data_IF_910437145859
#
_entry.id   IF_910437145859
#
_cell.length_a   1.000
_cell.length_b   1.000
_cell.length_c   1.000
_cell.angle_alpha   90.00
_cell.angle_beta   90.00
_cell.angle_gamma   90.00
#
_symmetry.space_group_name_H-M   'P 1'
#
loop_
_entity.id
_entity.type
_entity.pdbx_description
1 polymer ?
2 non-polymer ?
3 non-polymer ?
4 water ?
#
# COMPACT_ATOMS: atom_id res chain seq x y z
N UNK A 7 -11.98 12.03 6.58
CA UNK A 7 -11.49 11.61 5.22
C UNK A 7 -11.57 12.71 4.20
N UNK A 8 -10.43 12.96 3.58
CA UNK A 8 -10.38 13.99 2.55
C UNK A 8 -10.29 13.40 1.15
N UNK A 9 -9.77 12.19 1.05
CA UNK A 9 -9.79 11.44 -0.24
C UNK A 9 -9.54 9.90 -0.02
N UNK A 10 -10.21 9.05 -0.79
CA UNK A 10 -9.94 7.59 -0.89
C UNK A 10 -9.41 7.24 -2.25
N UNK A 11 -8.39 6.37 -2.27
CA UNK A 11 -7.73 5.92 -3.49
C UNK A 11 -7.60 4.40 -3.49
N UNK A 12 -8.21 3.79 -4.50
CA UNK A 12 -8.08 2.34 -4.68
C UNK A 12 -6.69 2.02 -5.15
N UNK A 13 -6.13 0.92 -4.64
CA UNK A 13 -4.79 0.51 -5.08
C UNK A 13 -4.76 0.25 -6.60
N UNK A 14 -5.85 -0.33 -7.10
CA UNK A 14 -6.01 -0.71 -8.51
C UNK A 14 -6.41 0.44 -9.43
N UNK A 15 -6.58 1.63 -8.87
CA UNK A 15 -6.94 2.81 -9.67
C UNK A 15 -6.03 2.87 -10.89
N UNK A 16 -6.60 3.08 -12.10
CA UNK A 16 -5.74 3.02 -13.29
C UNK A 16 -4.78 4.21 -13.44
N UNK A 17 -4.95 5.21 -12.56
CA UNK A 17 -4.01 6.34 -12.50
C UNK A 17 -2.68 5.96 -11.85
N UNK A 18 -2.68 4.86 -11.11
CA UNK A 18 -1.51 4.45 -10.33
C UNK A 18 -0.48 3.79 -11.22
N UNK A 19 0.76 3.74 -10.75
CA UNK A 19 1.85 3.05 -11.43
C UNK A 19 2.21 1.78 -10.70
N UNK A 20 2.24 0.67 -11.42
CA UNK A 20 2.66 -0.61 -10.89
C UNK A 20 3.95 -0.95 -11.60
N UNK A 21 4.97 -1.17 -10.82
CA UNK A 21 6.28 -1.60 -11.35
C UNK A 21 6.49 -3.09 -11.28
N UNK A 22 7.22 -3.62 -12.26
CA UNK A 22 7.68 -4.97 -12.14
C UNK A 22 6.54 -5.95 -12.08
N UNK A 23 6.67 -6.83 -11.10
CA UNK A 23 5.76 -7.93 -10.85
C UNK A 23 4.48 -7.52 -10.09
N UNK A 24 4.39 -6.28 -9.63
CA UNK A 24 3.18 -5.88 -8.90
C UNK A 24 2.01 -5.96 -9.89
N UNK A 25 0.86 -6.44 -9.43
CA UNK A 25 -0.25 -6.69 -10.32
C UNK A 25 -1.61 -6.45 -9.66
N UNK A 26 -2.54 -5.91 -10.44
CA UNK A 26 -3.96 -5.83 -10.05
C UNK A 26 -4.60 -7.17 -10.17
N UNK A 27 -5.31 -7.56 -9.12
CA UNK A 27 -6.02 -8.85 -9.11
C UNK A 27 -7.40 -8.67 -8.50
N UNK A 28 -8.33 -9.49 -8.97
CA UNK A 28 -9.73 -9.45 -8.51
C UNK A 28 -9.92 -10.22 -7.21
N UNK A 29 -10.73 -9.63 -6.35
CA UNK A 29 -11.20 -10.26 -5.10
C UNK A 29 -12.50 -9.62 -4.73
N UNK A 30 -13.59 -10.41 -4.75
CA UNK A 30 -14.89 -9.84 -4.41
C UNK A 30 -14.98 -9.33 -2.99
N UNK A 31 -14.05 -9.75 -2.14
CA UNK A 31 -14.00 -9.33 -0.74
C UNK A 31 -13.31 -7.98 -0.57
N UNK A 32 -12.62 -7.50 -1.60
CA UNK A 32 -11.89 -6.22 -1.58
C UNK A 32 -12.74 -5.05 -2.02
N UNK A 33 -12.41 -3.87 -1.50
CA UNK A 33 -13.01 -2.63 -1.98
C UNK A 33 -12.81 -2.48 -3.47
N UNK A 34 -13.91 -2.23 -4.17
CA UNK A 34 -13.85 -2.07 -5.61
C UNK A 34 -13.70 -3.37 -6.39
N UNK A 35 -13.63 -4.47 -5.65
CA UNK A 35 -13.47 -5.80 -6.21
C UNK A 35 -12.09 -6.15 -6.71
N UNK A 36 -11.12 -5.33 -6.34
CA UNK A 36 -9.73 -5.59 -6.73
C UNK A 36 -8.77 -5.12 -5.63
N UNK A 37 -7.55 -5.61 -5.75
CA UNK A 37 -6.40 -5.23 -4.89
C UNK A 37 -5.14 -5.31 -5.72
N UNK A 38 -4.03 -4.86 -5.14
CA UNK A 38 -2.71 -5.02 -5.78
C UNK A 38 -1.87 -5.95 -4.94
N UNK A 39 -1.34 -6.98 -5.61
CA UNK A 39 -0.50 -8.00 -4.99
C UNK A 39 0.89 -8.00 -5.57
N UNK A 40 1.68 -8.89 -5.02
CA UNK A 40 3.07 -9.17 -5.43
C UNK A 40 3.93 -7.91 -5.37
N UNK A 41 3.67 -7.14 -4.31
CA UNK A 41 4.50 -5.98 -3.97
C UNK A 41 5.64 -6.47 -3.09
N UNK A 42 6.83 -6.45 -3.61
CA UNK A 42 8.01 -6.88 -2.86
C UNK A 42 8.98 -7.72 -3.66
N UNK A 43 9.88 -8.39 -2.94
CA UNK A 43 10.95 -9.19 -3.56
C UNK A 43 11.79 -8.35 -4.52
N UNK A 44 12.04 -7.13 -4.11
CA UNK A 44 12.83 -6.19 -4.93
C UNK A 44 12.10 -4.91 -5.20
N UNK A 45 12.84 -3.82 -5.15
CA UNK A 45 12.23 -2.47 -5.16
C UNK A 45 11.58 -2.14 -6.50
N UNK A 46 11.87 -2.93 -7.52
CA UNK A 46 11.26 -2.64 -8.81
C UNK A 46 9.80 -3.09 -8.87
N UNK A 47 9.38 -3.89 -7.89
CA UNK A 47 8.01 -4.46 -7.86
C UNK A 47 7.14 -3.67 -6.91
N UNK A 48 6.80 -2.47 -7.34
CA UNK A 48 6.20 -1.44 -6.45
C UNK A 48 4.79 -1.05 -6.88
N UNK A 49 4.08 -0.42 -5.95
CA UNK A 49 2.80 0.23 -6.18
C UNK A 49 2.98 1.70 -5.84
N UNK A 50 2.74 2.55 -6.81
CA UNK A 50 2.73 3.99 -6.55
C UNK A 50 1.40 4.62 -6.82
N UNK A 51 0.90 5.29 -5.78
CA UNK A 51 -0.28 6.14 -5.86
C UNK A 51 0.19 7.48 -6.36
N UNK A 52 -0.40 7.85 -7.46
CA UNK A 52 -0.16 9.09 -8.08
C UNK A 52 -1.35 10.01 -7.71
N UNK A 53 -0.98 11.24 -7.57
CA UNK A 53 -1.94 12.34 -7.44
C UNK A 53 -2.83 12.20 -6.24
N UNK A 54 -2.18 11.97 -5.13
CA UNK A 54 -2.83 12.06 -3.83
C UNK A 54 -2.86 13.54 -3.45
N UNK A 55 -4.06 14.08 -3.49
CA UNK A 55 -4.26 15.53 -3.39
C UNK A 55 -4.74 15.95 -2.02
N UNK A 56 -4.01 16.91 -1.46
CA UNK A 56 -4.45 17.63 -0.25
C UNK A 56 -4.30 19.14 -0.43
N UNK A 57 -5.13 19.94 0.25
CA UNK A 57 -5.08 21.38 0.05
C UNK A 57 -3.99 22.09 0.85
N UNK A 58 -3.47 21.42 1.85
CA UNK A 58 -2.55 22.04 2.83
C UNK A 58 -1.36 21.17 3.08
N UNK A 59 -0.19 21.77 3.19
CA UNK A 59 0.99 21.06 3.65
C UNK A 59 0.78 20.66 5.09
N UNK A 60 1.22 19.46 5.43
CA UNK A 60 1.13 18.97 6.81
C UNK A 60 1.16 17.48 6.91
N UNK A 61 1.07 17.03 8.14
CA UNK A 61 1.01 15.60 8.45
C UNK A 61 -0.44 15.13 8.43
N UNK A 62 -0.64 14.04 7.69
CA UNK A 62 -1.95 13.44 7.54
C UNK A 62 -1.88 12.01 8.02
N UNK A 63 -3.05 11.48 8.32
CA UNK A 63 -3.18 10.05 8.64
C UNK A 63 -3.57 9.32 7.38
N UNK A 64 -2.76 8.35 7.01
CA UNK A 64 -3.04 7.49 5.86
C UNK A 64 -3.53 6.15 6.41
N UNK A 65 -4.79 5.87 6.11
CA UNK A 65 -5.41 4.63 6.52
C UNK A 65 -5.24 3.63 5.38
N UNK A 66 -4.50 2.58 5.63
CA UNK A 66 -4.19 1.56 4.62
C UNK A 66 -5.04 0.34 4.89
N UNK A 67 -5.80 -0.05 3.87
CA UNK A 67 -6.58 -1.30 3.93
C UNK A 67 -5.83 -2.37 3.17
N UNK A 68 -5.61 -3.49 3.84
CA UNK A 68 -4.63 -4.49 3.39
C UNK A 68 -5.02 -5.90 3.84
N UNK A 69 -4.40 -6.89 3.19
CA UNK A 69 -4.47 -8.29 3.63
C UNK A 69 -3.07 -8.84 3.80
N UNK A 70 -2.90 -9.69 4.80
CA UNK A 70 -1.63 -10.35 5.07
C UNK A 70 -1.86 -11.65 5.82
N UNK A 71 -1.69 -12.80 5.16
CA UNK A 71 -1.87 -14.11 5.80
C UNK A 71 -0.62 -14.95 5.78
N UNK A 72 0.53 -14.28 5.72
CA UNK A 72 1.81 -14.99 5.71
C UNK A 72 2.05 -15.77 6.99
N UNK A 73 2.59 -16.97 6.84
CA UNK A 73 3.04 -17.75 7.99
C UNK A 73 4.49 -18.20 7.79
N UNK A 74 5.14 -18.48 8.92
CA UNK A 74 6.56 -18.90 8.95
C UNK A 74 6.74 -20.40 9.08
N UNK A 82 1.57 -20.17 12.91
CA UNK A 82 2.64 -19.20 13.22
C UNK A 82 2.61 -17.97 12.28
N UNK A 83 1.75 -17.03 12.62
CA UNK A 83 1.55 -15.85 11.75
C UNK A 83 2.66 -14.84 11.92
N UNK A 84 2.94 -14.12 10.83
CA UNK A 84 3.95 -13.09 10.85
C UNK A 84 3.51 -11.80 10.20
N UNK A 85 4.20 -10.75 10.59
CA UNK A 85 4.00 -9.42 10.06
C UNK A 85 4.64 -9.42 8.67
N UNK A 86 4.14 -8.56 7.81
CA UNK A 86 4.78 -8.21 6.54
C UNK A 86 5.24 -6.77 6.59
N UNK A 87 6.48 -6.58 6.20
CA UNK A 87 7.10 -5.25 6.16
C UNK A 87 6.82 -4.57 4.84
N UNK A 88 6.60 -3.27 4.92
CA UNK A 88 6.56 -2.42 3.75
C UNK A 88 7.31 -1.13 3.94
N UNK A 89 8.00 -0.71 2.88
CA UNK A 89 8.61 0.61 2.81
C UNK A 89 7.61 1.55 2.17
N UNK A 90 7.49 2.75 2.72
CA UNK A 90 6.59 3.79 2.17
C UNK A 90 7.41 5.03 1.91
N UNK A 91 7.41 5.50 0.66
CA UNK A 91 8.10 6.70 0.23
C UNK A 91 7.12 7.70 -0.29
N UNK A 92 7.14 8.87 0.32
CA UNK A 92 6.28 9.99 -0.08
C UNK A 92 7.05 10.98 -0.92
N UNK A 93 6.57 11.25 -2.12
CA UNK A 93 7.20 12.22 -3.03
C UNK A 93 8.68 11.91 -3.27
N UNK A 94 8.96 10.62 -3.39
CA UNK A 94 10.32 10.15 -3.62
C UNK A 94 11.24 10.25 -2.42
N UNK A 95 10.65 10.57 -1.28
CA UNK A 95 11.38 10.75 -0.05
C UNK A 95 11.88 9.49 0.58
N UNK A 96 12.58 9.63 1.70
CA UNK A 96 13.18 8.48 2.35
C UNK A 96 12.14 7.51 2.86
N UNK A 97 12.42 6.23 2.79
CA UNK A 97 11.40 5.21 3.21
C UNK A 97 11.15 5.27 4.68
N UNK A 98 9.88 5.17 4.97
CA UNK A 98 9.39 4.90 6.30
C UNK A 98 8.88 3.48 6.31
N UNK A 99 9.49 2.65 7.14
CA UNK A 99 9.11 1.25 7.25
C UNK A 99 7.90 1.09 8.15
N UNK A 100 7.03 0.16 7.78
CA UNK A 100 5.90 -0.24 8.62
C UNK A 100 5.71 -1.74 8.63
N UNK A 101 5.51 -2.28 9.82
CA UNK A 101 5.19 -3.70 9.97
C UNK A 101 3.70 -3.85 10.10
N UNK A 102 3.15 -4.54 9.12
CA UNK A 102 1.71 -4.79 9.00
C UNK A 102 1.35 -6.12 9.63
N UNK A 103 0.38 -6.05 10.54
CA UNK A 103 -0.12 -7.22 11.26
C UNK A 103 -0.77 -8.24 10.32
N UNK A 104 -1.00 -9.42 10.87
CA UNK A 104 -1.55 -10.51 10.10
C UNK A 104 -3.08 -10.48 10.17
N UNK A 105 -3.71 -10.53 9.00
CA UNK A 105 -5.17 -10.58 8.89
C UNK A 105 -5.73 -12.02 8.82
N UNK A 106 -4.81 -12.97 8.76
CA UNK A 106 -5.10 -14.43 8.87
C UNK A 106 -5.83 -15.06 7.67
N UNK A 107 -6.11 -14.25 6.69
CA UNK A 107 -6.68 -14.65 5.43
C UNK A 107 -6.38 -13.70 4.32
N UNK A 108 -6.12 -14.25 3.14
CA UNK A 108 -5.79 -13.37 1.99
C UNK A 108 -6.98 -12.59 1.45
N UNK A 109 -8.18 -12.97 1.87
CA UNK A 109 -9.40 -12.26 1.52
C UNK A 109 -9.99 -11.51 2.71
N UNK A 110 -9.19 -11.35 3.75
CA UNK A 110 -9.61 -10.64 4.96
C UNK A 110 -8.79 -9.35 5.03
N UNK A 111 -9.52 -8.26 4.84
CA UNK A 111 -8.94 -6.92 4.73
C UNK A 111 -9.21 -6.10 5.99
N UNK A 112 -8.14 -5.62 6.58
CA UNK A 112 -8.20 -4.78 7.78
C UNK A 112 -7.45 -3.49 7.50
N UNK A 113 -7.44 -2.61 8.48
CA UNK A 113 -6.77 -1.28 8.32
C UNK A 113 -5.73 -1.04 9.39
N UNK A 114 -4.77 -0.23 8.99
CA UNK A 114 -3.79 0.36 9.92
C UNK A 114 -3.44 1.75 9.45
N UNK A 115 -2.96 2.56 10.38
CA UNK A 115 -2.69 3.98 10.12
C UNK A 115 -1.22 4.25 10.16
N UNK A 116 -0.83 5.04 9.18
CA UNK A 116 0.54 5.51 9.02
C UNK A 116 0.52 7.02 8.79
N UNK A 117 1.30 7.75 9.56
CA UNK A 117 1.36 9.19 9.38
C UNK A 117 2.28 9.52 8.21
N UNK A 118 1.84 10.46 7.39
CA UNK A 118 2.61 10.90 6.23
C UNK A 118 2.61 12.42 6.14
N UNK A 119 3.76 12.99 5.77
CA UNK A 119 3.87 14.41 5.51
C UNK A 119 3.68 14.67 4.02
N UNK A 120 2.65 15.48 3.72
CA UNK A 120 2.27 15.82 2.37
C UNK A 120 2.40 17.29 2.09
N UNK A 121 2.71 17.60 0.85
CA UNK A 121 2.70 18.98 0.34
C UNK A 121 1.30 19.38 -0.12
N UNK A 122 0.99 20.68 -0.12
CA UNK A 122 -0.21 21.15 -0.80
C UNK A 122 -0.15 20.74 -2.27
N UNK A 123 -1.28 20.27 -2.80
CA UNK A 123 -1.36 19.80 -4.18
C UNK A 123 -1.23 18.30 -4.27
N UNK A 124 -0.74 17.88 -5.43
CA UNK A 124 -0.60 16.44 -5.73
C UNK A 124 0.66 15.89 -5.11
N UNK A 125 0.53 14.68 -4.61
CA UNK A 125 1.64 13.94 -3.99
C UNK A 125 1.70 12.51 -4.53
N UNK A 126 2.86 11.90 -4.43
CA UNK A 126 2.99 10.46 -4.71
C UNK A 126 3.25 9.71 -3.43
N UNK A 127 2.74 8.50 -3.37
CA UNK A 127 3.03 7.58 -2.29
C UNK A 127 3.33 6.20 -2.86
N UNK A 128 4.55 5.73 -2.65
CA UNK A 128 5.02 4.41 -3.14
C UNK A 128 5.21 3.44 -2.02
N UNK A 129 4.71 2.24 -2.28
CA UNK A 129 4.80 1.07 -1.41
C UNK A 129 5.68 0.05 -2.13
N UNK A 130 6.70 -0.41 -1.40
CA UNK A 130 7.61 -1.43 -1.93
C UNK A 130 8.30 -2.21 -0.83
N UNK A 131 8.94 -3.31 -1.20
CA UNK A 131 9.83 -3.99 -0.27
C UNK A 131 11.01 -4.49 -1.09
N UNK A 132 12.18 -3.93 -0.80
CA UNK A 132 13.40 -4.20 -1.57
C UNK A 132 14.16 -5.44 -1.22
N UNK A 133 13.74 -6.12 -0.18
CA UNK A 133 14.44 -7.31 0.30
C UNK A 133 14.01 -8.54 -0.49
N UNK A 134 14.99 -9.22 -1.07
CA UNK A 134 14.69 -10.45 -1.83
C UNK A 134 13.92 -11.43 -0.95
N UNK A 135 12.82 -11.92 -1.49
CA UNK A 135 11.97 -12.92 -0.80
C UNK A 135 11.01 -12.36 0.24
N UNK A 136 11.03 -11.04 0.40
CA UNK A 136 10.20 -10.32 1.40
C UNK A 136 9.13 -9.50 0.69
N UNK A 137 7.89 -9.66 1.13
CA UNK A 137 6.76 -9.00 0.50
C UNK A 137 6.01 -8.07 1.45
N UNK A 138 5.54 -6.98 0.88
CA UNK A 138 4.53 -6.13 1.51
C UNK A 138 3.18 -6.85 1.59
N UNK A 139 2.30 -6.41 2.48
CA UNK A 139 0.94 -6.92 2.38
C UNK A 139 0.34 -6.58 1.01
N UNK A 140 -0.72 -7.31 0.69
CA UNK A 140 -1.58 -6.93 -0.45
C UNK A 140 -2.34 -5.66 -0.07
N UNK A 141 -2.38 -4.69 -0.96
CA UNK A 141 -2.99 -3.39 -0.68
C UNK A 141 -4.30 -3.25 -1.45
N UNK A 142 -5.36 -2.98 -0.71
CA UNK A 142 -6.71 -2.80 -1.27
C UNK A 142 -6.98 -1.35 -1.71
N UNK A 143 -6.76 -0.45 -0.76
CA UNK A 143 -6.98 0.99 -0.92
C UNK A 143 -6.30 1.74 0.21
N UNK A 144 -6.19 3.05 0.04
CA UNK A 144 -5.80 3.98 1.10
C UNK A 144 -6.81 5.10 1.21
N UNK A 145 -6.84 5.71 2.38
CA UNK A 145 -7.60 6.91 2.63
C UNK A 145 -6.75 7.91 3.35
N UNK A 146 -6.94 9.18 3.01
CA UNK A 146 -6.19 10.25 3.64
C UNK A 146 -7.14 11.07 4.48
N UNK A 147 -6.81 11.20 5.76
CA UNK A 147 -7.59 12.00 6.70
C UNK A 147 -6.73 13.09 7.34
N UNK A 148 -7.29 14.31 7.39
CA UNK A 148 -6.61 15.50 7.96
C UNK A 148 -6.47 15.43 9.46
X LIG B 1 -9.43 -2.10 -4.01
X LIG C 1 -1.66 1.10 14.18
#
# INVERSE_FOLDING_TARGET
MASTSGTINVYEAEDPANTLGGAAVRQRDNAASGGQYVGWIGNGSNNYLQFNNVYVPQAGTYRMVVQFANAEVFGQHSYNNNVVDRYCSISVNGGPEKGHYFFNTRGWNTYRTDIIDVYLNAGNNTIRFYNGTSGSYAPNIDKIAIAALEHHHHHH
CA CA
MG MG
#
